data_IF_445756873683
#
_entry.id   IF_445756873683
#
_cell.length_a   1.000
_cell.length_b   1.000
_cell.length_c   1.000
_cell.angle_alpha   90.00
_cell.angle_beta   90.00
_cell.angle_gamma   90.00
#
_symmetry.space_group_name_H-M   'P 1'
#
loop_
_entity.id
_entity.type
_entity.pdbx_description
1 polymer ?
#
# COMPACT_ATOMS: atom_id res chain seq x y z
N UNK A 1 39.16 -14.35 -15.59
CA UNK A 1 38.59 -15.41 -16.58
C UNK A 1 38.01 -15.69 -15.39
N UNK A 2 36.35 -16.24 -15.81
CA UNK A 2 35.71 -17.20 -15.39
C UNK A 2 34.94 -16.77 -14.41
N UNK A 3 33.45 -15.87 -14.91
CA UNK A 3 32.43 -16.61 -15.87
C UNK A 3 31.11 -17.09 -14.96
N UNK A 4 30.24 -16.16 -14.74
CA UNK A 4 28.78 -15.91 -14.86
C UNK A 4 28.46 -16.34 -15.49
N UNK A 5 28.17 -17.09 -16.06
CA UNK A 5 26.96 -18.21 -16.85
C UNK A 5 25.95 -18.32 -16.27
N UNK A 6 24.70 -17.84 -16.22
CA UNK A 6 23.59 -18.27 -15.39
C UNK A 6 22.34 -17.41 -15.52
N UNK A 7 22.04 -17.04 -16.92
CA UNK A 7 21.34 -16.10 -17.48
C UNK A 7 20.16 -17.32 -17.56
N UNK A 8 19.20 -17.88 -16.92
CA UNK A 8 17.64 -18.51 -17.17
C UNK A 8 17.06 -17.53 -18.52
N UNK A 9 16.98 -18.41 -19.10
CA UNK A 9 16.28 -18.24 -20.58
C UNK A 9 14.69 -17.45 -19.87
N UNK A 10 14.73 -16.09 -19.49
CA UNK A 10 13.60 -15.74 -19.33
C UNK A 10 12.86 -15.27 -20.52
N UNK A 11 11.59 -15.44 -20.59
CA UNK A 11 10.98 -15.22 -21.55
C UNK A 11 10.34 -13.72 -21.62
N UNK A 12 10.00 -12.92 -22.29
CA UNK A 12 9.50 -11.80 -22.25
C UNK A 12 8.27 -11.80 -21.67
N UNK A 13 7.41 -11.58 -20.61
CA UNK A 13 6.34 -11.88 -20.04
C UNK A 13 4.92 -10.88 -20.60
N UNK A 14 4.13 -11.92 -20.66
CA UNK A 14 2.70 -10.40 -20.85
C UNK A 14 2.22 -10.34 -19.47
N UNK A 15 2.06 -8.91 -19.18
CA UNK A 15 1.51 -7.92 -18.27
C UNK A 15 0.26 -7.99 -18.41
N UNK A 16 -0.66 -7.91 -17.83
CA UNK A 16 -2.05 -7.14 -17.31
C UNK A 16 -2.15 -5.92 -16.53
N UNK A 17 -2.56 -4.86 -16.54
CA UNK A 17 -3.12 -4.17 -15.34
C UNK A 17 -4.40 -3.85 -15.32
N UNK A 18 -5.16 -4.12 -14.43
CA UNK A 18 -6.37 -4.22 -13.62
C UNK A 18 -7.07 -3.09 -13.00
N UNK A 19 -7.90 -2.06 -13.61
CA UNK A 19 -7.61 -0.88 -13.38
C UNK A 19 -6.47 0.47 -13.23
N UNK A 20 -6.25 0.04 -14.76
CA UNK A 20 -5.13 1.11 -14.99
C UNK A 20 -5.36 2.43 -15.09
N UNK A 21 -6.14 2.99 -14.84
CA UNK A 21 -6.79 4.36 -14.95
C UNK A 21 -7.03 4.81 -14.09
N UNK A 22 -6.81 4.24 -13.20
CA UNK A 22 -6.98 5.22 -11.71
C UNK A 22 -5.56 5.47 -11.28
N UNK A 23 -6.04 6.07 -9.57
CA UNK A 23 -4.67 6.63 -9.41
C UNK A 23 -3.32 5.88 -8.78
N UNK A 24 -3.66 4.36 -8.52
CA UNK A 24 -2.68 3.88 -8.83
C UNK A 24 -1.92 2.91 -9.67
N UNK A 25 -3.43 2.75 -10.32
CA UNK A 25 -3.22 1.74 -11.83
C UNK A 25 -2.24 2.83 -12.71
N UNK A 26 -2.21 3.57 -12.92
CA UNK A 26 -1.16 5.06 -13.81
C UNK A 26 0.02 4.60 -13.60
N UNK A 27 0.21 4.97 -11.70
CA UNK A 27 1.65 4.59 -11.08
C UNK A 27 2.05 3.04 -11.71
N UNK A 28 1.40 1.90 -11.33
CA UNK A 28 1.86 0.95 -11.89
C UNK A 28 2.36 0.93 -13.59
N UNK A 29 1.14 1.57 -14.02
CA UNK A 29 1.86 1.59 -15.68
C UNK A 29 3.32 2.28 -16.08
N UNK A 30 3.32 3.45 -14.99
CA UNK A 30 4.98 4.09 -15.37
C UNK A 30 5.89 3.50 -14.70
N UNK A 31 5.76 2.81 -13.16
CA UNK A 31 7.05 2.28 -12.44
C UNK A 31 7.01 0.93 -13.36
N UNK A 32 6.05 -0.26 -14.18
CA UNK A 32 6.82 -1.04 -15.04
C UNK A 32 7.56 -0.55 -16.20
N UNK A 33 7.52 0.48 -16.92
CA UNK A 33 8.25 1.39 -17.87
C UNK A 33 9.85 2.04 -17.01
N UNK A 34 9.62 2.21 -15.92
CA UNK A 34 10.60 3.14 -15.33
C UNK A 34 11.73 1.88 -14.63
N UNK A 35 11.33 1.18 -13.62
CA UNK A 35 11.88 -0.18 -13.53
C UNK A 35 12.56 -1.13 -14.26
N UNK A 36 12.04 -1.45 -15.35
CA UNK A 36 12.40 -1.99 -17.17
C UNK A 36 11.90 -3.34 -16.65
N UNK A 37 10.89 -3.62 -15.97
CA UNK A 37 10.02 -4.81 -15.45
C UNK A 37 10.55 -5.73 -17.19
N UNK A 38 10.30 -7.09 -16.93
CA UNK A 38 10.89 -8.18 -18.35
C UNK A 38 9.55 -8.16 -19.13
N UNK A 39 8.57 -7.25 -19.36
CA UNK A 39 7.47 -7.52 -20.35
C UNK A 39 7.72 -7.28 -21.69
N UNK A 40 6.96 -8.49 -22.34
CA UNK A 40 7.09 -8.19 -24.23
C UNK A 40 5.75 -7.45 -24.45
N UNK A 41 4.99 -7.74 -23.74
CA UNK A 41 3.46 -6.83 -23.69
C UNK A 41 2.82 -5.94 -22.44
N UNK A 42 2.21 -4.81 -22.00
CA UNK A 42 1.89 -4.60 -21.16
C UNK A 42 0.24 -4.21 -21.84
N UNK A 43 -0.92 -4.96 -21.76
CA UNK A 43 -2.49 -4.45 -21.56
C UNK A 43 -3.08 -3.92 -20.18
N UNK A 44 -3.67 -2.55 -20.50
CA UNK A 44 -4.26 -1.70 -19.95
C UNK A 44 -5.76 -2.24 -19.94
N UNK A 45 -6.45 -2.98 -18.80
CA UNK A 45 -7.79 -2.84 -18.53
C UNK A 45 -8.48 -1.82 -17.68
N UNK A 46 -9.44 -1.49 -18.07
CA UNK A 46 -10.69 -0.34 -16.97
C UNK A 46 -11.67 -0.52 -17.27
N UNK A 47 -12.83 0.46 -16.41
CA UNK A 47 -13.92 0.32 -17.17
C UNK A 47 -14.43 0.55 -18.42
N UNK A 48 -15.29 0.28 -18.52
CA UNK A 48 -15.99 0.35 -20.21
C UNK A 48 -16.26 1.55 -20.82
N UNK A 49 -16.41 2.82 -19.46
CA UNK A 49 -16.22 4.05 -20.00
C UNK A 49 -14.91 4.63 -20.60
N UNK A 50 -13.80 3.13 -20.54
CA UNK A 50 -12.18 3.76 -21.05
C UNK A 50 -11.96 3.23 -21.68
N UNK A 51 -12.70 2.30 -22.44
CA UNK A 51 -12.26 1.37 -23.68
C UNK A 51 -12.03 2.36 -24.76
N UNK A 52 -11.12 2.13 -25.60
CA UNK A 52 -10.06 2.13 -26.76
C UNK A 52 -9.26 3.83 -26.37
N UNK A 53 -9.30 3.81 -24.88
CA UNK A 53 -8.67 5.54 -24.72
C UNK A 53 -6.59 5.06 -24.67
N UNK A 54 -6.60 5.89 -25.33
CA UNK A 54 -5.29 5.94 -25.31
C UNK A 54 -4.35 6.40 -23.98
N UNK A 55 -3.59 5.60 -23.03
CA UNK A 55 -2.99 6.19 -22.24
C UNK A 55 -1.03 6.39 -22.66
N UNK A 56 -0.41 6.97 -21.48
CA UNK A 56 1.05 7.15 -21.55
C UNK A 56 1.50 6.33 -22.18
N UNK A 57 2.44 6.36 -23.30
CA UNK A 57 3.30 5.38 -24.21
C UNK A 57 2.18 4.67 -24.87
N UNK A 58 1.33 5.25 -25.25
CA UNK A 58 0.57 4.59 -26.38
C UNK A 58 -0.16 3.44 -26.13
N UNK A 59 -0.34 2.72 -25.17
CA UNK A 59 -1.33 1.88 -24.33
C UNK A 59 -2.87 2.34 -24.55
N UNK A 60 -3.20 1.00 -25.68
CA UNK A 60 -4.51 1.65 -25.66
C UNK A 60 -5.14 0.33 -24.39
N UNK A 61 -6.01 1.13 -23.65
CA UNK A 61 -6.95 0.52 -22.81
C UNK A 61 -8.44 -0.76 -23.62
N UNK A 62 -8.15 -1.99 -23.25
CA UNK A 62 -8.80 -3.14 -23.47
C UNK A 62 -9.98 -3.37 -22.62
N UNK A 63 -11.30 -3.56 -23.04
CA UNK A 63 -12.24 -4.60 -22.20
C UNK A 63 -11.99 -5.63 -21.09
N UNK A 64 -12.67 -5.66 -20.31
CA UNK A 64 -12.00 -6.84 -19.44
C UNK A 64 -13.08 -7.62 -19.85
N UNK A 65 -13.30 -8.38 -20.51
CA UNK A 65 -13.77 -9.71 -20.65
C UNK A 65 -13.27 -11.14 -21.13
N UNK A 66 -13.66 -12.42 -20.96
CA UNK A 66 -13.52 -13.61 -20.99
C UNK A 66 -12.23 -14.10 -21.88
N UNK A 67 -12.90 -13.12 -23.75
CA UNK A 67 -11.96 -13.29 -24.39
C UNK A 67 -10.72 -12.55 -24.61
N UNK A 68 -10.37 -11.56 -23.50
CA UNK A 68 -9.64 -10.41 -23.71
C UNK A 68 -8.11 -10.95 -22.66
N UNK A 69 -8.77 -12.03 -21.62
CA UNK A 69 -8.14 -11.58 -20.49
C UNK A 69 -7.04 -13.52 -19.99
N UNK A 70 -6.72 -13.70 -21.98
CA UNK A 70 -6.08 -15.20 -21.80
C UNK A 70 -4.63 -14.87 -22.46
N UNK A 71 -3.61 -15.74 -21.81
CA UNK A 71 -2.10 -15.71 -22.57
C UNK A 71 -1.39 -15.00 -21.65
N UNK A 72 -1.76 -14.09 -20.86
CA UNK A 72 -1.10 -13.27 -19.11
C UNK A 72 -0.34 -14.03 -18.27
N UNK A 73 1.23 -13.52 -17.80
CA UNK A 73 1.95 -14.49 -16.95
C UNK A 73 1.60 -13.68 -15.67
N UNK A 74 1.16 -12.74 -15.80
CA UNK A 74 0.88 -11.80 -14.32
C UNK A 74 -0.39 -10.49 -14.69
N UNK A 75 -0.90 -10.99 -13.88
CA UNK A 75 -1.94 -9.83 -14.02
C UNK A 75 -2.03 -8.82 -12.55
N UNK A 76 -1.92 -7.33 -12.49
CA UNK A 76 -1.75 -6.66 -11.38
C UNK A 76 -2.77 -5.65 -11.24
N UNK A 77 -3.84 -5.81 -10.34
CA UNK A 77 -5.04 -5.36 -10.11
C UNK A 77 -5.05 -4.72 -8.90
N UNK A 78 -5.76 -3.37 -9.17
CA UNK A 78 -5.90 -2.31 -9.12
C UNK A 78 -7.25 -1.34 -9.19
N UNK A 79 -8.36 -2.58 -9.31
CA UNK A 79 -9.86 -2.10 -9.25
C UNK A 79 -10.96 -2.39 -8.69
N UNK A 80 -10.35 -2.63 -7.38
CA UNK A 80 -11.25 -2.40 -6.40
C UNK A 80 -11.82 -3.95 -5.51
N UNK A 81 -12.27 -4.18 -4.94
CA UNK A 81 -12.46 -5.43 -3.90
C UNK A 81 -13.39 -6.55 -4.97
N UNK A 82 -14.35 -5.62 -5.21
CA UNK A 82 -15.40 -5.91 -5.98
C UNK A 82 -15.24 -6.70 -7.34
N UNK A 83 -14.14 -5.89 -8.03
CA UNK A 83 -13.60 -6.79 -9.43
C UNK A 83 -12.25 -7.67 -9.19
N UNK A 84 -11.84 -7.25 -8.20
CA UNK A 84 -11.04 -8.47 -7.58
C UNK A 84 -11.37 -9.65 -7.59
N UNK A 85 -12.74 -9.76 -6.49
CA UNK A 85 -13.25 -11.04 -6.25
C UNK A 85 -13.64 -11.63 -8.01
N UNK A 86 -14.41 -10.67 -8.66
CA UNK A 86 -15.12 -11.14 -9.75
C UNK A 86 -13.77 -11.66 -10.91
N UNK A 87 -12.56 -11.10 -11.15
CA UNK A 87 -11.93 -11.44 -12.11
C UNK A 87 -10.71 -12.21 -11.78
N UNK A 88 -10.57 -11.88 -10.38
CA UNK A 88 -8.58 -13.21 -9.99
C UNK A 88 -8.84 -13.95 -10.24
N UNK A 89 -9.75 -15.06 -9.70
CA UNK A 89 -9.93 -16.27 -10.31
C UNK A 89 -9.75 -16.59 -12.11
N UNK A 90 -10.52 -16.01 -12.67
CA UNK A 90 -10.56 -16.31 -14.23
C UNK A 90 -9.11 -16.00 -14.71
N UNK A 91 -8.06 -14.92 -14.07
CA UNK A 91 -6.86 -14.91 -15.00
C UNK A 91 -6.11 -15.99 -14.15
N UNK A 92 -6.60 -16.37 -13.26
CA UNK A 92 -5.53 -17.49 -12.52
C UNK A 92 -5.74 -19.17 -13.37
N UNK A 93 -7.23 -19.19 -13.59
CA UNK A 93 -7.90 -20.14 -14.16
C UNK A 93 -7.27 -19.98 -16.11
N UNK A 94 -6.62 -18.98 -16.36
CA UNK A 94 -6.14 -18.37 -17.53
C UNK A 94 -4.43 -18.68 -17.81
N UNK A 95 -4.54 -18.67 -16.69
CA UNK A 95 -2.67 -18.72 -16.24
C UNK A 95 -1.85 -17.97 -15.90
N UNK A 96 -2.26 -16.69 -15.36
CA UNK A 96 -1.42 -15.72 -14.53
C UNK A 96 -1.38 -16.31 -13.29
N UNK A 97 -0.66 -15.23 -12.69
CA UNK A 97 -0.17 -14.92 -11.66
C UNK A 97 -1.06 -13.68 -11.30
N UNK A 98 -1.64 -13.98 -10.13
CA UNK A 98 -2.41 -12.32 -9.84
C UNK A 98 -1.81 -11.66 -8.17
N UNK A 99 -1.38 -10.41 -8.70
CA UNK A 99 -0.85 -9.33 -7.70
C UNK A 99 -2.17 -8.23 -7.34
N UNK A 100 -2.96 -8.41 -6.52
CA UNK A 100 -4.40 -7.96 -6.14
C UNK A 100 -4.21 -6.77 -5.01
N UNK A 101 -3.96 -5.56 -5.29
CA UNK A 101 -4.01 -4.03 -4.57
C UNK A 101 -4.96 -4.08 -3.71
N UNK A 102 -6.22 -4.86 -3.77
CA UNK A 102 -7.64 -4.48 -3.35
C UNK A 102 -7.74 -5.05 -1.92
N UNK A 103 -8.43 -4.97 -1.31
CA UNK A 103 -9.22 -5.60 0.25
C UNK A 103 -9.72 -7.15 -0.01
N UNK A 104 -9.69 -7.60 -1.50
CA UNK A 104 -10.59 -8.43 -1.02
C UNK A 104 -10.36 -9.97 -1.07
N UNK A 105 -8.81 -10.33 -0.81
CA UNK A 105 -7.75 -11.19 -0.69
C UNK A 105 -6.99 -10.95 0.49
N UNK A 106 -7.05 -10.13 1.13
CA UNK A 106 -5.79 -10.11 2.77
C UNK A 106 -6.00 -10.99 3.49
N UNK A 107 -7.71 -11.05 3.39
CA UNK A 107 -8.42 -11.88 4.82
C UNK A 107 -8.34 -13.92 4.67
N UNK A 108 -7.93 -13.92 3.47
CA UNK A 108 -8.05 -15.05 2.79
C UNK A 108 -6.93 -16.07 3.04
N UNK A 109 -7.15 -17.21 4.09
CA UNK A 109 -5.62 -17.84 4.75
C UNK A 109 -4.73 -18.16 3.89
N UNK A 110 -5.27 -18.87 2.90
CA UNK A 110 -4.72 -19.53 1.74
C UNK A 110 -3.99 -18.78 0.33
N UNK A 111 -4.27 -17.21 0.72
CA UNK A 111 -3.79 -16.51 -0.29
C UNK A 111 -2.31 -15.28 0.41
N UNK A 112 -1.35 -15.87 0.19
CA UNK A 112 -0.33 -14.75 1.12
C UNK A 112 -0.68 -13.22 0.70
N UNK A 113 -0.44 -12.69 2.03
CA UNK A 113 -0.34 -11.17 2.14
C UNK A 113 1.39 -10.82 2.59
N UNK A 114 2.00 -9.85 1.47
CA UNK A 114 3.12 -9.60 0.80
C UNK A 114 3.33 -8.43 1.19
N UNK A 115 4.59 -8.16 1.78
CA UNK A 115 5.60 -6.65 1.67
C UNK A 115 6.81 -7.63 1.15
N UNK A 116 7.01 -7.25 0.17
CA UNK A 116 8.38 -7.56 -0.61
C UNK A 116 9.92 -7.43 0.42
N UNK A 117 10.36 -6.81 1.56
CA UNK A 117 11.00 -6.18 1.88
C UNK A 117 10.74 -6.89 3.58
N UNK A 118 9.68 -7.58 4.00
CA UNK A 118 9.13 -7.72 4.87
C UNK A 118 9.13 -9.29 5.38
N UNK A 119 8.52 -9.97 4.66
CA UNK A 119 8.25 -11.76 4.27
C UNK A 119 7.86 -12.14 2.93
N UNK A 120 9.29 -11.88 2.10
CA UNK A 120 8.92 -12.25 0.53
C UNK A 120 9.23 -13.65 0.22
N UNK A 121 9.25 -13.92 1.77
CA UNK A 121 9.39 -15.85 1.73
C UNK A 121 8.25 -16.39 1.31
N UNK A 122 6.76 -15.49 1.96
CA UNK A 122 5.66 -15.68 1.56
C UNK A 122 5.03 -16.54 0.08
N UNK A 123 5.44 -15.31 -0.72
CA UNK A 123 5.42 -15.63 -1.63
C UNK A 123 5.58 -17.51 -2.47
N UNK A 124 6.35 -17.79 -1.83
CA UNK A 124 6.29 -19.45 -2.22
C UNK A 124 5.03 -20.51 -2.49
N UNK A 125 4.46 -19.75 -1.39
CA UNK A 125 3.07 -20.53 -0.58
C UNK A 125 1.67 -20.04 -1.81
N UNK A 126 2.10 -18.94 -2.63
CA UNK A 126 0.82 -18.92 -3.53
C UNK A 126 -0.09 -19.59 -4.31
N UNK A 127 -1.15 -19.75 -4.41
CA UNK A 127 -1.98 -20.70 -5.36
C UNK A 127 -2.52 -19.97 -6.26
N UNK A 128 -1.85 -19.07 -6.69
CA UNK A 128 -2.32 -18.26 -7.91
C UNK A 128 -2.45 -16.82 -8.11
N UNK A 129 -2.91 -16.09 -6.98
CA UNK A 129 -2.93 -15.08 -6.23
C UNK A 129 -2.50 -14.42 -4.88
N UNK A 130 -2.11 -13.47 -5.17
CA UNK A 130 -0.77 -12.75 -3.93
C UNK A 130 -1.41 -11.49 -3.99
N UNK A 131 -1.69 -10.85 -2.57
CA UNK A 131 -2.55 -9.66 -1.96
C UNK A 131 -1.89 -8.94 -1.37
N UNK A 132 -1.62 -7.82 -1.80
CA UNK A 132 -0.43 -6.59 -1.32
C UNK A 132 -1.51 -6.15 -0.33
N UNK A 133 -0.76 -5.30 0.82
CA UNK A 133 -1.38 -4.82 2.15
C UNK A 133 -1.96 -3.56 1.80
N UNK A 134 -2.64 -2.80 2.62
CA UNK A 134 -3.29 -1.55 3.02
C UNK A 134 -1.87 -0.72 2.69
N UNK A 135 -2.35 0.43 2.72
CA UNK A 135 -0.85 1.22 2.31
C UNK A 135 -0.89 1.78 4.07
N UNK A 136 -1.94 2.23 4.68
CA UNK A 136 -0.83 2.68 6.21
C UNK A 136 -0.45 1.53 6.97
N UNK A 137 -0.60 -0.31 6.84
CA UNK A 137 -0.14 -1.06 7.40
C UNK A 137 1.21 -1.72 6.21
N UNK A 138 1.19 -1.19 5.32
CA UNK A 138 2.57 -1.23 4.30
C UNK A 138 3.48 -0.50 4.40
N UNK A 139 3.69 0.93 4.85
CA UNK A 139 4.13 2.08 5.55
C UNK A 139 4.44 1.74 7.41
N UNK A 140 3.84 1.20 7.86
CA UNK A 140 4.35 0.64 9.25
C UNK A 140 5.29 -0.40 9.24
N UNK A 141 5.19 -1.16 8.14
CA UNK A 141 5.36 -2.73 8.66
C UNK A 141 7.22 -2.37 8.48
N UNK A 142 7.30 -2.03 7.63
CA UNK A 142 9.10 -1.73 7.50
C UNK A 142 9.86 -1.34 8.84
N UNK A 143 9.67 -0.43 9.63
CA UNK A 143 10.35 -0.05 10.46
C UNK A 143 9.93 -1.28 12.05
N UNK A 144 8.63 -1.78 11.74
CA UNK A 144 7.73 -2.69 12.99
C UNK A 144 8.71 -4.15 13.06
N UNK A 145 9.20 -4.42 11.51
CA UNK A 145 9.60 -5.71 10.96
C UNK A 145 11.28 -5.39 11.72
N UNK A 146 12.45 -4.45 11.12
CA UNK A 146 13.09 -4.37 11.70
C UNK A 146 13.25 -4.23 13.24
N UNK A 147 12.98 -3.89 13.84
CA UNK A 147 12.41 -3.93 15.28
C UNK A 147 12.02 -4.74 16.16
N UNK A 148 11.02 -5.97 15.58
CA UNK A 148 11.04 -7.19 15.88
C UNK A 148 11.99 -7.94 15.57
N UNK A 149 12.88 -8.02 14.83
CA UNK A 149 13.76 -8.96 14.28
C UNK A 149 15.32 -8.82 15.51
N UNK A 150 14.84 -7.25 16.03
CA UNK A 150 16.08 -7.04 17.07
C UNK A 150 15.85 -7.41 18.56
N UNK A 151 14.05 -6.84 18.69
CA UNK A 151 13.37 -6.74 20.24
C UNK A 151 12.49 -7.68 20.55
N UNK A 152 11.98 -8.41 19.38
CA UNK A 152 10.62 -9.10 19.78
C UNK A 152 9.08 -8.17 19.68
N UNK A 153 9.07 -7.74 18.86
CA UNK A 153 7.81 -7.18 19.06
C UNK A 153 6.13 -7.56 19.76
N UNK A 154 6.08 -7.20 20.77
CA UNK A 154 4.72 -7.77 21.60
C UNK A 154 3.29 -7.52 21.33
N UNK A 155 3.57 -5.95 21.55
CA UNK A 155 2.12 -4.99 21.28
C UNK A 155 2.60 -3.33 20.60
N UNK A 156 1.69 -3.06 19.97
CA UNK A 156 1.61 -1.63 19.37
C UNK A 156 0.23 -0.40 19.73
N UNK A 157 0.21 0.71 19.51
CA UNK A 157 -0.52 1.63 19.43
C UNK A 157 -0.18 2.29 18.45
N UNK A 158 -0.75 2.16 17.48
CA UNK A 158 -0.58 3.14 16.10
C UNK A 158 -1.59 4.27 15.50
N UNK A 159 -1.44 5.24 15.87
CA UNK A 159 -2.60 6.16 15.01
C UNK A 159 -1.85 7.11 13.82
N UNK A 160 -2.76 6.68 12.56
CA UNK A 160 -2.38 6.89 11.28
C UNK A 160 -2.93 8.47 11.07
N UNK A 161 -2.24 9.08 9.81
CA UNK A 161 -2.41 10.48 9.54
C UNK A 161 -2.84 9.94 7.90
N UNK A 162 -3.80 9.55 7.18
CA UNK A 162 -3.56 9.06 6.31
C UNK A 162 -4.19 10.26 5.56
N UNK A 163 -3.80 10.67 3.91
CA UNK A 163 -4.02 11.62 3.14
C UNK A 163 -4.78 11.08 2.00
N UNK A 164 -5.68 12.46 1.49
CA UNK A 164 -6.73 12.25 0.76
C UNK A 164 -6.44 10.89 -0.31
N UNK A 165 -5.60 11.10 -1.02
CA UNK A 165 -5.18 9.98 -1.68
C UNK A 165 -5.10 8.49 -1.47
N UNK A 166 -5.53 8.55 -0.39
CA UNK A 166 -6.15 7.03 0.42
C UNK A 166 -7.38 6.35 -0.16
N UNK A 167 -8.09 7.31 -0.91
CA UNK A 167 -9.64 7.41 -0.76
C UNK A 167 -9.37 7.19 -2.75
N UNK A 168 -8.67 7.41 -3.42
CA UNK A 168 -7.97 7.67 -4.76
C UNK A 168 -8.11 9.03 -5.20
N UNK A 169 -8.31 9.03 -6.30
CA UNK A 169 -8.58 10.45 -7.20
C UNK A 169 -9.55 11.26 -6.52
N UNK A 170 -10.93 10.58 -6.58
CA UNK A 170 -12.11 11.32 -6.40
C UNK A 170 -11.61 12.13 -4.96
N UNK A 171 -10.74 11.58 -3.72
CA UNK A 171 -10.41 11.90 -2.62
C UNK A 171 -9.80 13.25 -2.53
N UNK A 172 -8.82 13.13 -3.71
CA UNK A 172 -7.52 14.05 -3.91
C UNK A 172 -8.44 15.56 -4.38
N UNK A 173 -9.26 15.09 -5.64
CA UNK A 173 -10.32 15.97 -6.19
C UNK A 173 -11.66 17.17 -5.31
N UNK A 174 -11.78 15.93 -4.09
CA UNK A 174 -12.57 16.71 -2.98
C UNK A 174 -11.67 17.66 -2.07
N UNK A 175 -10.69 17.01 -1.85
CA UNK A 175 -10.06 18.18 -1.07
C UNK A 175 -9.52 19.41 -1.75
N UNK A 176 -8.65 19.17 -3.21
CA UNK A 176 -8.54 20.28 -3.84
C UNK A 176 -9.69 21.42 -4.03
N UNK A 177 -10.52 20.50 -4.10
CA UNK A 177 -12.18 22.05 -4.35
C UNK A 177 -12.66 22.78 -3.25
N UNK A 178 -12.03 22.20 -2.14
CA UNK A 178 -12.37 22.26 -0.85
C UNK A 178 -11.47 23.66 0.21
N UNK A 179 -9.90 23.91 -0.60
CA UNK A 179 -9.56 24.69 -0.03
C UNK A 179 -9.07 26.06 -0.39
N UNK A 180 -9.68 26.14 -1.84
CA UNK A 180 -9.48 27.65 -2.15
C UNK A 180 -10.82 28.07 -2.12
N UNK A 181 -12.22 27.60 -1.35
CA UNK A 181 -13.10 28.86 -0.87
C UNK A 181 -13.28 28.59 0.46
N UNK A 182 -12.31 27.67 1.36
CA UNK A 182 -12.49 27.69 2.85
C UNK A 182 -11.02 28.78 2.65
N UNK A 183 -10.06 28.88 2.28
CA UNK A 183 -8.88 29.45 2.42
C UNK A 183 -8.59 30.69 2.28
N UNK A 184 -10.45 30.98 1.36
CA UNK A 184 -10.60 33.02 1.23
C UNK A 184 -10.76 33.83 2.54
N UNK A 185 -11.42 33.01 3.48
CA UNK A 185 -11.85 32.99 5.05
C UNK A 185 -11.50 32.86 5.94
N UNK A 186 -10.38 33.12 6.32
CA UNK A 186 -8.73 32.75 7.55
C UNK A 186 -10.13 32.97 8.86
N UNK A 187 -10.93 33.95 8.59
CA UNK A 187 -10.96 34.66 9.97
C UNK A 187 -12.69 34.03 10.02
N UNK A 188 -13.25 33.61 9.82
CA UNK A 188 -14.64 32.50 9.68
C UNK A 188 -13.80 30.89 10.19
N UNK A 189 -12.90 30.59 9.63
CA UNK A 189 -12.32 29.32 10.22
C UNK A 189 -11.74 29.46 11.27
N UNK A 190 -11.24 30.14 11.56
CA UNK A 190 -11.45 30.45 13.31
C UNK A 190 -12.14 31.06 14.08
N UNK A 191 -13.27 31.62 13.78
CA UNK A 191 -14.25 31.80 14.76
C UNK A 191 -15.57 31.18 14.58
N UNK A 192 -15.89 30.78 13.37
CA UNK A 192 -16.96 29.56 13.45
C UNK A 192 -16.76 28.77 12.12
N UNK A 193 -15.94 27.49 12.48
CA UNK A 193 -15.35 26.43 11.59
C UNK A 193 -16.79 25.70 11.05
N UNK A 194 -18.16 25.39 12.05
CA UNK A 194 -19.02 24.79 11.41
C UNK A 194 -19.65 25.67 10.00
N UNK A 195 -19.86 26.78 10.66
CA UNK A 195 -20.71 28.02 9.21
C UNK A 195 -19.57 27.61 8.16
N UNK A 196 -18.03 27.99 8.20
CA UNK A 196 -16.88 27.71 7.48
C UNK A 196 -17.19 26.48 6.52
N UNK A 197 -17.23 25.31 7.11
CA UNK A 197 -17.19 23.86 6.83
C UNK A 197 -18.74 23.93 5.69
N UNK A 198 -19.66 24.61 5.96
CA UNK A 198 -20.88 24.29 5.27
C UNK A 198 -21.31 25.08 4.08
N UNK A 199 -19.69 25.59 3.37
CA UNK A 199 -19.24 26.59 2.45
C UNK A 199 -18.83 25.51 1.32
N UNK A 200 -18.45 23.99 1.72
CA UNK A 200 -18.12 23.40 0.88
C UNK A 200 -18.54 22.05 0.94
N UNK A 201 -18.93 20.67 0.10
CA UNK A 201 -19.73 19.87 -0.20
C UNK A 201 -18.23 18.59 0.44
N UNK A 202 -18.65 17.66 1.23
CA UNK A 202 -17.92 16.52 1.11
C UNK A 202 -18.84 15.36 0.93
N UNK A 203 -18.79 14.68 -0.04
CA UNK A 203 -18.99 12.88 -0.18
C UNK A 203 -18.23 12.22 -0.57
N UNK A 204 -16.82 12.28 -0.60
CA UNK A 204 -15.97 10.73 -0.46
C UNK A 204 -15.08 10.79 1.18
N UNK A 205 -14.86 12.01 1.66
CA UNK A 205 -14.75 12.11 3.26
C UNK A 205 -16.02 12.12 4.30
N UNK A 206 -16.08 11.40 5.22
CA UNK A 206 -16.61 11.66 6.16
C UNK A 206 -17.35 13.15 6.43
N UNK A 207 -16.39 13.87 6.40
CA UNK A 207 -16.56 15.44 6.86
C UNK A 207 -15.67 16.23 5.81
N UNK A 208 -15.94 17.66 6.06
CA UNK A 208 -15.44 18.64 5.15
C UNK A 208 -13.84 18.56 5.77
N UNK A 209 -13.01 18.07 4.44
CA UNK A 209 -11.25 17.40 4.91
C UNK A 209 -10.40 19.19 4.60
N UNK A 210 -10.44 19.80 4.60
CA UNK A 210 -9.51 21.15 4.03
C UNK A 210 -9.73 21.62 5.71
N UNK A 211 -8.28 21.61 6.08
CA UNK A 211 -8.20 22.48 7.59
C UNK A 211 -8.71 21.91 8.56
N UNK A 212 -9.31 20.31 8.05
CA UNK A 212 -9.45 19.31 9.08
C UNK A 212 -8.99 18.57 9.49
N UNK A 213 -9.34 17.59 10.76
CA UNK A 213 -8.90 16.51 11.04
C UNK A 213 -10.20 15.47 11.15
N UNK A 214 -10.62 14.27 10.24
CA UNK A 214 -11.46 13.71 10.33
C UNK A 214 -11.06 12.57 11.24
N UNK A 215 -11.35 11.87 12.27
CA UNK A 215 -11.20 10.69 13.09
C UNK A 215 -12.21 9.30 12.43
N UNK A 216 -12.52 9.17 11.08
CA UNK A 216 -13.09 8.30 10.94
C UNK A 216 -12.80 7.88 9.55
N UNK A 217 -12.31 6.87 9.07
CA UNK A 217 -11.87 5.92 7.60
C UNK A 217 -12.58 4.87 7.88
N UNK A 218 -12.75 4.74 6.39
CA UNK A 218 -14.17 3.45 6.01
C UNK A 218 -15.58 3.36 6.85
N UNK A 219 -16.08 2.45 6.77
CA UNK A 219 -17.03 1.59 7.62
C UNK A 219 -16.83 1.45 8.69
N UNK A 220 -17.94 2.15 9.93
CA UNK A 220 -17.80 1.92 11.23
C UNK A 220 -18.26 0.52 11.85
N UNK A 221 -17.96 -0.32 12.20
CA UNK A 221 -18.58 -1.46 12.88
C UNK A 221 -19.62 -1.08 14.03
N UNK A 222 -20.43 -2.13 14.81
CA UNK A 222 -20.92 -2.03 15.69
C UNK A 222 -20.10 -1.90 17.24
N UNK A 223 -18.90 -2.60 17.49
CA UNK A 223 -18.10 -2.31 18.40
C UNK A 223 -16.83 -0.98 18.30
N UNK A 224 -17.58 -0.09 17.37
CA UNK A 224 -16.95 1.15 17.74
C UNK A 224 -15.67 1.14 16.85
N UNK A 225 -15.05 0.61 16.07
CA UNK A 225 -14.06 0.12 15.21
C UNK A 225 -13.99 0.00 13.53
N UNK A 226 -13.50 1.25 12.73
CA UNK A 226 -13.89 0.86 11.49
C UNK A 226 -13.09 0.20 10.95
N UNK A 227 -13.66 -0.52 9.23
CA UNK A 227 -12.87 -2.11 8.75
C UNK A 227 -11.07 -1.25 8.37
N UNK A 228 -10.74 0.28 8.48
CA UNK A 228 -9.21 0.56 8.06
C UNK A 228 -8.88 -0.12 9.41
N UNK A 229 -8.98 0.46 10.75
CA UNK A 229 -8.02 -0.19 12.08
C UNK A 229 -8.25 -1.79 12.36
N UNK A 230 -9.53 -2.47 11.53
CA UNK A 230 -9.36 -3.70 11.51
C UNK A 230 -7.99 -3.90 10.63
N UNK A 231 -8.10 -3.63 9.66
CA UNK A 231 -6.93 -3.84 8.32
C UNK A 231 -5.55 -3.79 8.82
N UNK A 232 -5.10 -2.71 9.76
CA UNK A 232 -4.32 -2.11 10.44
C UNK A 232 -3.65 -3.45 11.15
N UNK A 233 -4.99 -4.02 12.33
CA UNK A 233 -4.55 -4.98 13.47
C UNK A 233 -4.40 -6.44 12.58
N UNK A 234 -4.71 -6.46 11.36
CA UNK A 234 -5.28 -8.35 11.07
C UNK A 234 -4.06 -8.05 10.25
N UNK A 235 -4.13 -7.32 9.48
CA UNK A 235 -2.71 -7.67 8.27
C UNK A 235 -1.47 -7.56 8.88
N UNK A 236 -1.30 -6.54 10.34
CA UNK A 236 -0.30 -6.58 10.80
C UNK A 236 0.27 -7.85 10.98
N UNK A 237 -1.08 -8.75 12.05
CA UNK A 237 -0.21 -10.46 12.29
C UNK A 237 -0.37 -10.92 11.48
N UNK A 238 -0.60 -11.11 10.12
CA UNK A 238 -0.14 -11.97 9.35
C UNK A 238 0.58 -11.69 8.76
N UNK A 239 1.30 -10.63 8.15
CA UNK A 239 2.48 -10.11 7.52
C UNK A 239 3.68 -10.51 8.34
N UNK A 240 3.79 -9.89 9.75
CA UNK A 240 4.18 -10.06 10.47
C UNK A 240 4.65 -11.75 11.29
N UNK A 241 3.70 -12.50 11.03
CA UNK A 241 3.54 -13.74 11.45
C UNK A 241 3.24 -13.79 13.02
N UNK A 242 2.99 -12.79 13.59
CA UNK A 242 2.52 -12.87 14.79
C UNK A 242 0.73 -12.48 15.09
N UNK A 243 0.13 -14.01 15.26
CA UNK A 243 -1.38 -13.85 15.71
C UNK A 243 -1.67 -13.22 16.75
N UNK A 244 -0.98 -13.55 17.46
CA UNK A 244 -1.07 -12.82 18.87
C UNK A 244 -0.69 -11.31 19.50
N UNK A 245 -0.60 -10.45 18.75
CA UNK A 245 0.35 -9.48 18.52
C UNK A 245 -1.02 -8.58 18.77
N UNK A 246 -0.63 -7.78 19.64
CA UNK A 246 -1.56 -6.95 20.49
C UNK A 246 -1.69 -5.39 19.72
N UNK A 247 -3.00 -4.71 19.14
CA UNK A 247 -2.92 -3.76 18.10
C UNK A 247 -3.87 -2.99 18.79
N UNK A 248 -3.73 -1.47 18.99
CA UNK A 248 -4.72 -0.41 19.28
C UNK A 248 -4.79 0.65 18.19
N UNK A 249 -5.23 0.25 16.72
CA UNK A 249 -5.30 1.23 16.30
C UNK A 249 -6.29 2.74 16.46
N UNK A 250 -6.15 3.72 15.57
CA UNK A 250 -6.34 4.75 15.34
C UNK A 250 -6.31 5.40 13.99
N UNK A 251 -7.55 5.28 13.38
CA UNK A 251 -7.34 6.08 11.52
C UNK A 251 -8.06 7.31 11.28
N UNK A 252 -7.30 8.13 10.92
CA UNK A 252 -7.24 9.55 10.90
C UNK A 252 -7.13 10.19 9.78
N UNK A 253 -8.04 10.58 9.08
CA UNK A 253 -7.78 11.30 7.51
C UNK A 253 -7.42 13.28 7.84
N UNK A 254 -6.53 13.46 7.20
CA UNK A 254 -5.90 14.44 7.19
C UNK A 254 -5.47 15.03 5.80
N UNK A 255 -5.66 16.76 5.73
CA UNK A 255 -5.57 17.50 4.68
C UNK A 255 -4.52 17.74 4.03
N UNK A 256 -3.74 16.59 3.61
CA UNK A 256 -2.76 16.12 2.89
C UNK A 256 -3.03 15.52 1.52
N UNK A 257 -2.68 15.47 0.07
CA UNK A 257 -2.97 14.89 -0.94
C UNK A 257 -2.68 13.67 -0.63
N UNK A 258 -1.19 13.50 -0.72
CA UNK A 258 -0.21 12.20 -0.81
C UNK A 258 0.61 11.69 0.26
N UNK A 259 1.00 10.61 1.08
CA UNK A 259 1.84 10.50 1.62
C UNK A 259 0.95 10.28 3.20
N UNK A 260 1.10 9.20 3.69
CA UNK A 260 0.71 8.77 4.94
C UNK A 260 1.69 8.73 6.39
N UNK A 261 1.32 9.66 7.23
CA UNK A 261 2.26 9.04 8.46
C UNK A 261 1.67 7.92 9.33
N UNK A 262 2.25 8.12 10.29
CA UNK A 262 1.97 6.69 11.46
C UNK A 262 2.29 7.14 12.83
N UNK A 263 1.76 7.59 13.90
CA UNK A 263 2.43 7.73 14.87
C UNK A 263 2.45 6.11 15.82
N UNK A 264 3.93 5.74 15.86
CA UNK A 264 3.69 4.28 16.75
C UNK A 264 4.36 4.31 18.11
N UNK A 265 3.33 3.69 19.11
CA UNK A 265 4.19 2.95 20.39
C UNK A 265 4.19 1.89 20.30
N UNK A 266 5.85 1.17 20.03
CA UNK A 266 5.98 -0.21 19.77
C UNK A 266 6.44 -0.67 20.96
N UNK A 267 5.88 -2.07 22.13
CA UNK A 267 6.24 -1.88 23.16
C UNK A 267 7.26 -3.73 22.65
N UNK A 268 8.17 -3.81 23.08
CA UNK A 268 8.78 -5.28 23.02
C UNK A 268 8.91 -6.10 24.12
N UNK A 269 9.66 -7.28 23.87
CA UNK A 269 9.64 -8.23 24.80
C UNK A 269 11.01 -8.14 25.40
N UNK A 270 11.78 -7.60 25.11
CA UNK A 270 13.37 -7.17 25.59
C UNK A 270 13.21 -5.77 25.90
N UNK A 271 14.04 -5.42 26.63
CA UNK A 271 14.41 -3.60 27.07
C UNK A 271 15.29 -3.17 25.87
N UNK A 272 15.01 -1.95 24.75
CA UNK A 272 15.32 -1.70 24.02
C UNK A 272 17.09 -0.63 24.24
N UNK A 273 17.90 -0.90 23.46
CA UNK A 273 18.71 -0.28 23.51
C UNK A 273 18.57 0.54 21.98
N UNK A 274 18.75 1.88 22.56
CA UNK A 274 18.45 2.81 21.32
C UNK A 274 19.45 2.73 20.19
N UNK A 275 20.73 2.69 20.24
CA UNK A 275 21.62 2.71 19.22
C UNK A 275 21.06 1.94 18.48
N UNK A 276 21.27 0.44 18.88
CA UNK A 276 21.06 -0.70 18.08
C UNK A 276 19.99 -0.43 17.67
N UNK A 277 18.55 -0.14 17.71
CA UNK A 277 17.30 0.06 17.69
C UNK A 277 17.73 0.79 16.09
N UNK A 278 18.53 2.38 16.42
CA UNK A 278 18.41 2.88 15.10
C UNK A 278 19.17 2.62 13.67
N UNK A 279 20.51 1.56 14.86
CA UNK A 279 20.84 0.36 13.22
C UNK A 279 20.22 -0.07 12.84
N UNK A 280 19.35 -1.15 13.69
CA UNK A 280 18.55 -1.82 13.03
C UNK A 280 17.88 -0.96 12.13
N UNK A 281 17.07 0.03 12.07
CA UNK A 281 15.94 0.90 11.85
C UNK A 281 17.35 1.13 9.79
N UNK A 282 18.24 1.85 10.01
CA UNK A 282 19.06 2.28 8.68
C UNK A 282 19.60 1.18 8.39
N UNK A 283 20.24 0.05 8.20
CA UNK A 283 20.23 -1.33 7.46
C UNK A 283 18.77 -1.82 6.98
N UNK A 284 17.70 -1.43 7.70
CA UNK A 284 16.57 -2.39 6.87
C UNK A 284 16.34 -1.67 5.19
N UNK A 285 16.17 -2.81 4.37
CA UNK A 285 16.21 -2.20 3.31
C UNK A 285 14.99 -1.07 2.54
N UNK A 286 14.75 -0.53 1.91
CA UNK A 286 14.03 0.73 1.15
C UNK A 286 13.49 1.72 2.50
N UNK A 287 13.90 1.91 3.89
CA UNK A 287 13.63 2.39 5.01
C UNK A 287 14.71 3.62 5.26
N UNK A 288 14.65 4.39 5.33
CA UNK A 288 15.58 6.22 5.94
C UNK A 288 15.08 6.49 6.82
N UNK A 289 16.27 6.80 7.85
CA UNK A 289 16.15 7.91 9.19
C UNK A 289 16.04 9.25 8.82
N UNK A 290 15.44 9.89 8.78
CA UNK A 290 14.91 11.75 8.76
C UNK A 290 14.96 11.94 10.44
N UNK A 291 15.10 12.74 10.70
CA UNK A 291 15.04 13.43 11.98
C UNK A 291 13.57 14.18 11.87
N UNK A 292 12.63 14.76 10.64
CA UNK A 292 11.34 15.06 10.65
C UNK A 292 10.57 14.65 9.50
N UNK A 293 10.59 13.33 9.35
CA UNK A 293 9.82 12.77 8.11
C UNK A 293 8.67 13.61 7.82
N UNK A 294 8.04 14.14 7.35
CA UNK A 294 6.57 14.64 6.79
C UNK A 294 5.86 14.27 5.75
N UNK A 295 4.66 13.67 5.34
CA UNK A 295 4.15 13.00 4.15
C UNK A 295 4.83 13.81 3.21
N UNK A 296 4.40 14.88 3.23
CA UNK A 296 4.94 16.31 1.76
C UNK A 296 5.94 16.34 1.28
N UNK A 297 7.46 15.69 2.53
CA UNK A 297 8.38 15.38 1.69
C UNK A 297 9.04 13.96 1.36
N UNK A 298 8.31 13.01 1.67
CA UNK A 298 8.04 11.78 0.78
C UNK A 298 6.85 11.72 -0.21
N UNK A 299 6.35 12.65 -0.32
CA UNK A 299 5.56 12.06 -1.60
C UNK A 299 5.95 12.11 -3.14
N UNK A 300 5.62 10.83 -3.91
CA UNK A 300 6.31 10.73 -5.06
C UNK A 300 8.30 9.98 -4.83
N UNK A 301 8.29 9.57 -3.42
CA UNK A 301 9.50 8.83 -3.46
C UNK A 301 9.23 7.26 -2.94
N UNK A 302 9.77 6.49 -3.24
CA UNK A 302 9.89 5.12 -2.97
C UNK A 302 10.35 4.53 -1.88
N UNK A 303 11.10 5.16 -0.74
CA UNK A 303 11.39 4.90 0.77
C UNK A 303 10.58 5.15 1.20
N UNK A 304 10.71 4.74 2.48
CA UNK A 304 9.62 4.82 3.57
C UNK A 304 10.49 5.00 4.59
N UNK A 305 10.08 6.98 5.42
CA UNK A 305 11.10 7.28 6.48
C UNK A 305 10.56 7.20 8.02
N UNK A 306 11.24 6.70 9.07
CA UNK A 306 11.00 6.97 10.03
C UNK A 306 12.18 7.59 10.49
N UNK A 307 10.94 8.44 11.92
CA UNK A 307 12.14 9.79 12.20
C UNK A 307 11.75 9.66 13.65
N UNK A 308 11.85 10.90 14.75
CA UNK A 308 11.50 10.55 15.91
C UNK A 308 11.67 9.42 17.15
N UNK A 309 12.59 8.64 16.44
CA UNK A 309 12.82 7.53 17.24
C UNK A 309 13.17 7.93 19.11
N UNK A 310 12.61 7.42 19.47
CA UNK A 310 13.13 7.70 21.34
C UNK A 310 12.56 6.36 22.23
N UNK A 311 13.32 6.39 23.12
CA UNK A 311 12.82 5.36 24.26
C UNK A 311 11.47 6.04 24.95
N UNK A 312 10.40 5.44 25.15
CA UNK A 312 9.02 5.77 25.95
C UNK A 312 9.81 6.22 27.34
N UNK A 313 8.97 7.30 27.90
CA UNK A 313 9.54 7.72 29.38
C UNK A 313 9.22 7.02 30.58
N UNK A 314 7.98 5.54 30.23
CA UNK A 314 7.65 4.82 31.71
C UNK A 314 8.27 3.37 31.27
N UNK A 315 8.72 3.12 30.33
CA UNK A 315 8.71 1.33 30.20
C UNK A 315 9.79 1.67 28.57
N UNK A 316 11.07 1.05 29.37
CA UNK A 316 12.47 1.09 28.63
C UNK A 316 12.00 -0.16 27.47
N UNK A 317 11.29 -1.31 27.98
CA UNK A 317 10.88 -1.70 26.56
C UNK A 317 9.83 -1.35 25.41
N UNK A 318 9.97 0.35 25.43
CA UNK A 318 8.98 0.75 24.72
C UNK A 318 9.67 1.97 23.44
N UNK A 319 9.08 2.13 22.38
CA UNK A 319 10.00 2.57 21.69
C UNK A 319 8.72 3.59 21.10
N UNK A 320 8.77 5.09 20.98
CA UNK A 320 7.13 5.89 20.36
C UNK A 320 8.57 6.53 18.81
N UNK A 321 8.37 6.06 17.79
CA UNK A 321 8.45 6.81 16.54
C UNK A 321 7.37 7.31 15.57
N UNK A 322 7.78 8.16 14.74
CA UNK A 322 6.69 8.33 13.52
C UNK A 322 7.46 7.76 11.77
N UNK A 323 6.84 7.32 11.38
CA UNK A 323 6.65 6.62 9.86
C UNK A 323 5.47 7.05 8.87
N UNK A 324 6.68 7.82 7.21
CA UNK A 324 5.93 8.53 6.81
C UNK A 324 6.59 7.22 5.09
N UNK A 325 5.36 7.37 4.30
CA UNK A 325 5.57 6.62 3.25
C UNK A 325 4.40 6.96 1.92
N UNK A 326 5.05 7.21 0.61
CA UNK A 326 4.16 7.33 0.19
C UNK A 326 2.98 6.42 -0.26
N UNK A 327 1.68 6.59 0.31
CA UNK A 327 0.35 5.68 -0.13
C UNK A 327 0.06 5.41 -1.52
N UNK A 328 0.40 6.28 -2.50
CA UNK A 328 0.18 5.40 -4.09
C UNK A 328 1.77 4.70 -4.76
N UNK A 329 2.58 5.07 -3.87
CA UNK A 329 4.13 3.92 -4.08
C UNK A 329 4.42 3.25 -3.68
N UNK A 330 4.91 3.39 -2.32
CA UNK A 330 5.46 1.96 -1.53
C UNK A 330 3.99 1.48 -0.98
N UNK A 331 2.87 2.26 -0.85
CA UNK A 331 1.59 1.84 0.04
C UNK A 331 1.20 1.04 -1.04
N UNK A 332 1.35 1.08 -2.16
CA UNK A 332 0.26 0.31 -3.53
C UNK A 332 1.15 0.05 -4.43
N UNK A 333 1.51 1.18 -5.73
CA UNK A 333 1.95 0.25 -6.91
C UNK A 333 3.29 0.15 -6.58
N UNK A 334 3.97 0.25 -5.98
CA UNK A 334 5.36 0.23 -5.86
C UNK A 334 5.53 -1.26 -5.57
N UNK A 335 4.91 -1.56 -4.16
CA UNK A 335 4.83 -3.24 -3.75
C UNK A 335 4.21 -3.80 -4.39
N UNK A 336 3.17 -4.06 -5.22
CA UNK A 336 2.81 -4.58 -6.04
C UNK A 336 3.92 -5.05 -7.17
N UNK A 337 4.72 -3.54 -7.89
CA UNK A 337 5.40 -4.14 -9.49
C UNK A 337 6.47 -4.87 -8.21
N UNK A 338 7.06 -4.84 -6.86
CA UNK A 338 8.35 -5.41 -6.29
C UNK A 338 7.99 -6.76 -6.12
N UNK A 339 6.19 -7.36 -5.48
CA UNK A 339 6.26 -8.19 -5.71
C UNK A 339 5.98 -9.32 -7.45
N UNK A 340 5.73 -8.67 -8.25
CA UNK A 340 5.72 -9.23 -9.53
C UNK A 340 6.96 -9.78 -9.97
N UNK A 341 8.60 -8.52 -9.78
CA UNK A 341 9.55 -8.76 -10.02
C UNK A 341 9.99 -9.74 -9.28
N UNK A 342 9.51 -10.05 -7.39
CA UNK A 342 9.99 -10.94 -6.90
C UNK A 342 9.42 -12.71 -7.62
N UNK A 343 8.27 -12.61 -7.83
CA UNK A 343 7.94 -13.85 -8.42
C UNK A 343 8.50 -13.99 -9.78
N UNK A 344 8.87 -13.24 -10.44
CA UNK A 344 9.58 -13.29 -12.03
C UNK A 344 10.99 -14.09 -11.19
N UNK A 345 11.91 -12.97 -10.36
CA UNK A 345 13.29 -13.69 -9.61
C UNK A 345 13.21 -15.07 -9.14
N UNK A 346 12.05 -15.19 -8.61
CA UNK A 346 11.99 -16.56 -8.15
C UNK A 346 11.52 -17.90 -8.62
N UNK A 347 11.45 -17.56 -10.27
CA UNK A 347 11.06 -18.56 -10.80
C UNK A 347 9.35 -19.20 -10.65
N UNK A 348 8.27 -18.13 -10.23
CA UNK A 348 7.14 -18.66 -9.92
C UNK A 348 6.50 -18.12 -10.66
N UNK A 349 6.04 -17.36 -11.74
CA UNK A 349 5.50 -16.67 -12.98
C UNK A 349 5.71 -18.25 -14.09
N UNK A 350 4.47 -18.65 -14.60
CA UNK A 350 4.95 -19.38 -15.62
C UNK A 350 4.97 -21.12 -15.41
N UNK A 351 5.12 -21.10 -13.80
CA UNK A 351 5.51 -22.54 -13.37
C UNK A 351 4.27 -23.43 -13.50
N UNK A 352 2.95 -23.29 -14.12
CA UNK A 352 2.13 -24.05 -13.93
C UNK A 352 1.96 -24.71 -15.29
N UNK A 353 2.43 -24.41 -16.26
CA UNK A 353 2.08 -24.88 -17.58
C UNK A 353 2.66 -26.55 -17.90
N UNK A 354 3.66 -26.80 -16.86
CA UNK A 354 4.41 -27.96 -17.28
C UNK A 354 4.24 -28.72 -16.26
N UNK A 355 2.84 -29.01 -15.26
CA UNK A 355 2.63 -30.04 -14.29
C UNK A 355 0.99 -30.11 -14.75
N UNK A 356 0.75 -30.21 -16.34
CA UNK A 356 -0.47 -31.45 -16.45
C UNK A 356 -0.38 -32.23 -17.76
#
# INVERSE_FOLDING_TARGET
MSGLAGAGAGGRLRVAVVGATGAVGTVMLRLLGSRAFPASEIVPFASERSVGRVLDGGLVVEPLDDETIGGFDVALFSAGATRSREWAQRFVDAGAVVVDNSSAFRRVDDVPLVVSEVNPEALDAHCGIVANPNCTTMVAMLPLKALHDAFSLASMVATSYQAAGGAGQSGIDELAAQIAPLASDVTQLCEDGATAAGKVTHAVHAATLAFNVVPLLGTLGDDGHTDEERKLRDESRKILGIPSLAVSPTCVRVPVMVGHGVAVRATFEREVDLERALSALAAFPNLVLDDLPTPLAYAGRDEVAVGRVRLDLADPRTLNFFVVGDNLLKGAALNTVQLAEALVARGLVGARASAA
#
